data_IF_612361158179
#
_entry.id   IF_612361158179
#
_cell.length_a   1.000
_cell.length_b   1.000
_cell.length_c   1.000
_cell.angle_alpha   90.00
_cell.angle_beta   90.00
_cell.angle_gamma   90.00
#
_symmetry.space_group_name_H-M   'P 1'
#
loop_
_entity.id
_entity.type
_entity.pdbx_description
1 polymer ?
#
# COMPACT_ATOMS: atom_id res chain seq x y z
N UNK A 1 14.07 1.01 2.52
CA UNK A 1 13.25 1.04 1.38
C UNK A 1 12.00 2.09 1.79
N UNK A 2 12.75 3.16 0.61
CA UNK A 2 11.41 4.23 1.02
C UNK A 2 11.30 4.17 -0.43
N UNK A 3 11.06 3.08 -1.39
CA UNK A 3 10.80 3.92 -2.73
C UNK A 3 9.45 4.78 -3.39
N UNK A 4 8.46 4.49 -2.45
CA UNK A 4 7.53 5.26 -2.62
C UNK A 4 7.35 6.80 -2.22
N UNK A 5 8.81 7.36 -1.09
CA UNK A 5 8.91 8.38 -1.07
C UNK A 5 8.71 9.70 -2.15
N UNK A 6 8.02 10.34 -2.09
CA UNK A 6 8.07 11.41 -3.26
C UNK A 6 7.11 11.26 -4.13
N UNK A 7 6.72 9.87 -4.52
CA UNK A 7 5.78 9.73 -5.69
C UNK A 7 4.25 10.18 -5.48
N UNK A 8 3.36 10.04 -6.63
CA UNK A 8 2.53 10.58 -6.44
C UNK A 8 1.20 9.45 -5.86
N UNK A 9 0.31 9.60 -5.39
CA UNK A 9 -1.00 9.01 -4.82
C UNK A 9 -1.52 8.06 -6.49
N UNK A 10 -1.47 9.00 -7.21
CA UNK A 10 -2.06 8.07 -8.58
C UNK A 10 -1.07 6.88 -8.98
N UNK A 11 -0.27 6.92 -8.47
CA UNK A 11 0.79 6.17 -8.64
C UNK A 11 0.72 5.14 -7.83
N UNK A 12 0.54 5.34 -6.52
CA UNK A 12 -0.13 3.80 -5.69
C UNK A 12 -1.05 3.34 -6.15
N UNK A 13 -1.98 4.07 -6.78
CA UNK A 13 -3.74 3.68 -7.01
C UNK A 13 -3.35 3.11 -8.76
N UNK A 14 -2.79 3.51 -9.22
CA UNK A 14 -2.05 2.34 -10.46
C UNK A 14 -1.22 1.04 -9.98
N UNK A 15 -0.74 1.11 -8.89
CA UNK A 15 0.06 -0.35 -8.58
C UNK A 15 -1.19 -1.22 -7.94
N UNK A 16 -1.61 -0.17 -6.83
CA UNK A 16 -2.35 -1.36 -5.92
C UNK A 16 -3.69 -1.52 -6.27
N UNK A 17 -4.23 -0.23 -7.15
CA UNK A 17 -5.85 -0.28 -7.55
C UNK A 17 -6.24 0.81 -6.29
N UNK A 18 -7.54 0.88 -6.13
CA UNK A 18 -7.94 1.92 -4.86
C UNK A 18 -8.06 1.48 -3.56
N UNK A 19 -7.51 2.02 -2.80
CA UNK A 19 -7.40 1.66 -1.04
C UNK A 19 -8.16 1.23 -0.72
N UNK A 20 -8.38 0.29 0.02
CA UNK A 20 -9.39 -0.74 1.17
C UNK A 20 -9.67 0.23 2.13
N UNK A 21 -8.54 1.26 2.69
CA UNK A 21 -9.69 1.91 3.59
C UNK A 21 -8.30 3.27 3.05
N UNK A 22 -9.17 4.35 3.36
CA UNK A 22 -8.63 5.95 2.77
C UNK A 22 -9.46 7.08 4.63
N UNK A 23 -8.39 7.50 5.31
CA UNK A 23 -8.61 8.03 6.03
C UNK A 23 -8.01 9.75 6.11
N UNK A 24 -8.67 10.68 6.43
CA UNK A 24 -8.02 11.78 6.27
C UNK A 24 -7.72 12.12 7.80
N UNK A 25 -6.40 12.75 7.89
CA UNK A 25 -5.66 13.13 8.98
C UNK A 25 -6.16 14.45 9.74
N UNK A 26 -6.02 14.87 10.47
CA UNK A 26 -6.48 16.83 11.76
C UNK A 26 -5.29 17.64 10.53
N UNK A 27 -4.62 17.22 10.19
CA UNK A 27 -3.13 17.85 9.55
C UNK A 27 -3.37 17.91 8.04
N UNK A 28 -4.61 17.37 7.59
CA UNK A 28 -4.50 17.54 6.10
C UNK A 28 -3.75 16.47 5.33
N UNK A 29 -3.03 16.20 5.83
CA UNK A 29 -2.59 14.60 5.33
C UNK A 29 -3.48 13.21 5.06
N UNK A 30 -3.60 12.52 4.42
CA UNK A 30 -4.48 11.47 3.80
C UNK A 30 -3.86 10.13 4.46
N UNK A 31 -4.37 9.08 4.62
CA UNK A 31 -3.66 7.71 5.33
C UNK A 31 -4.39 6.94 4.68
N UNK A 32 -3.66 6.13 3.44
CA UNK A 32 -4.61 5.19 2.51
C UNK A 32 -3.84 3.36 3.18
N UNK A 33 -4.89 2.48 3.12
CA UNK A 33 -4.32 0.99 3.62
C UNK A 33 -4.91 0.31 3.16
N UNK A 34 -3.86 -0.99 2.61
CA UNK A 34 -4.17 -2.41 1.69
C UNK A 34 -4.18 -3.20 2.81
N UNK A 35 -4.88 -4.27 2.63
CA UNK A 35 -4.83 -5.65 3.24
C UNK A 35 -4.98 -6.86 2.36
N UNK A 36 -3.64 -7.21 2.76
CA UNK A 36 -3.63 -8.22 1.30
C UNK A 36 -3.39 -10.13 2.35
N UNK A 37 -4.54 -10.95 1.88
CA UNK A 37 -4.43 -12.23 2.54
C UNK A 37 -4.35 -12.88 1.66
N UNK A 38 -2.77 -13.86 1.62
CA UNK A 38 -2.92 -15.05 0.35
C UNK A 38 -2.97 -16.33 1.44
N UNK A 39 -3.31 -17.15 1.17
CA UNK A 39 -3.21 -18.91 1.55
C UNK A 39 -1.77 -18.84 1.64
N UNK A 40 -0.92 -19.34 2.14
CA UNK A 40 0.54 -19.46 2.16
C UNK A 40 0.56 -21.55 2.28
N UNK A 41 -0.16 -21.76 1.74
CA UNK A 41 0.14 -23.46 2.17
C UNK A 41 -0.78 -23.85 3.45
N UNK A 42 -0.70 -24.04 4.95
CA UNK A 42 -1.16 -24.51 5.87
C UNK A 42 -1.46 -22.85 7.04
N UNK A 43 -1.03 -21.82 6.58
CA UNK A 43 -1.36 -20.55 7.37
C UNK A 43 -1.93 -19.32 6.08
N UNK A 44 -2.37 -18.56 6.79
CA UNK A 44 -2.99 -17.36 5.92
C UNK A 44 -1.52 -16.63 6.12
N UNK A 45 -1.20 -15.85 5.16
CA UNK A 45 -0.52 -14.85 5.20
C UNK A 45 -0.84 -13.75 5.19
N UNK A 46 -0.44 -12.67 5.64
CA UNK A 46 -1.39 -11.13 5.69
C UNK A 46 -0.36 -10.70 5.39
N UNK A 47 -0.62 -9.25 4.76
CA UNK A 47 0.44 -7.51 4.51
C UNK A 47 -0.11 -6.79 4.63
N UNK A 48 -0.30 -5.81 5.79
CA UNK A 48 -0.60 -4.45 5.50
C UNK A 48 0.48 -3.56 4.91
N UNK A 49 -0.17 -2.79 4.07
CA UNK A 49 0.72 -1.74 3.53
C UNK A 49 0.04 -0.12 3.49
N UNK A 50 0.47 0.75 4.12
CA UNK A 50 0.05 1.85 4.61
C UNK A 50 0.60 3.22 3.90
N UNK A 51 0.39 3.91 3.43
CA UNK A 51 0.86 5.45 3.19
C UNK A 51 0.57 6.12 3.62
N UNK A 52 1.00 7.11 3.86
CA UNK A 52 1.04 8.62 4.50
C UNK A 52 1.12 9.59 3.08
N UNK A 53 -0.10 10.09 2.45
CA UNK A 53 -0.18 11.07 1.44
C UNK A 53 -0.48 12.47 2.20
N UNK A 54 0.54 13.40 1.32
CA UNK A 54 0.48 14.88 2.02
C UNK A 54 0.48 15.43 0.52
N UNK A 55 -0.71 16.37 0.48
CA UNK A 55 -0.64 17.11 -0.97
C UNK A 55 -0.60 16.00 -2.30
N UNK A 56 -1.21 14.89 -1.86
CA UNK A 56 -1.55 13.98 -3.00
C UNK A 56 0.10 13.27 -2.99
N UNK A 57 1.19 13.64 -2.55
CA UNK A 57 2.35 12.99 -2.48
C UNK A 57 2.54 11.99 -1.05
N UNK A 58 3.26 11.23 -1.55
CA UNK A 58 3.67 9.67 -0.32
C UNK A 58 4.82 10.28 0.35
N UNK A 59 4.73 10.88 1.84
CA UNK A 59 5.68 11.26 2.11
C UNK A 59 6.19 9.87 3.39
N UNK A 60 5.50 9.15 3.56
CA UNK A 60 5.67 7.58 4.16
C UNK A 60 4.89 6.49 3.32
N UNK A 61 5.94 5.36 3.43
CA UNK A 61 5.11 3.88 3.18
C UNK A 61 5.29 2.93 3.78
N UNK A 62 5.02 2.15 4.87
CA UNK A 62 5.19 1.37 6.00
C UNK A 62 4.21 0.00 5.17
N UNK A 63 5.69 -1.02 5.58
CA UNK A 63 4.76 -2.32 5.32
C UNK A 63 4.96 -3.19 6.40
N UNK A 64 3.68 -3.85 6.84
CA UNK A 64 3.83 -4.56 7.92
C UNK A 64 3.06 -6.09 7.70
N UNK A 65 3.45 -7.00 8.22
CA UNK A 65 3.66 -8.52 7.62
C UNK A 65 4.42 -9.28 6.82
N UNK A 66 4.00 -10.02 5.94
CA UNK A 66 4.57 -11.05 4.68
C UNK A 66 4.44 -10.14 3.75
N UNK A 67 5.26 -9.74 3.14
CA UNK A 67 5.67 -9.10 1.52
C UNK A 67 4.76 -10.16 0.41
N UNK A 68 5.31 -11.11 1.09
CA UNK A 68 4.73 -12.75 -0.08
C UNK A 68 3.52 -12.57 -0.20
N UNK A 69 2.33 -12.37 0.40
CA UNK A 69 0.91 -12.09 0.72
C UNK A 69 0.74 -10.97 -0.90
N UNK A 70 1.43 -10.00 -1.12
CA UNK A 70 1.35 -8.65 -1.44
C UNK A 70 2.14 -9.35 -2.94
N UNK A 71 2.64 -10.03 -3.25
CA UNK A 71 3.05 -10.70 -4.57
C UNK A 71 2.22 -10.50 -5.69
N UNK A 72 0.91 -11.43 -5.27
CA UNK A 72 -0.22 -12.28 -5.83
C UNK A 72 -1.31 -11.17 -6.20
N UNK A 73 -1.25 -9.61 -5.75
CA UNK A 73 -2.19 -8.87 -5.84
C UNK A 73 -1.89 -7.56 -6.07
N UNK A 74 -0.59 -6.83 -6.39
CA UNK A 74 0.29 -6.05 -7.27
C UNK A 74 0.46 -6.47 -8.74
N UNK A 75 -0.19 -5.99 -9.44
CA UNK A 75 0.36 -5.96 -10.92
C UNK A 75 1.07 -4.96 -11.24
N UNK A 76 2.96 -5.52 -10.82
CA UNK A 76 3.72 -4.79 -11.24
C UNK A 76 3.27 -4.21 -13.18
N UNK A 77 4.27 -3.21 -13.55
CA UNK A 77 4.04 -2.90 -14.83
C UNK A 77 4.75 -3.67 -15.27
N UNK A 78 4.87 -5.12 -15.39
CA UNK A 78 5.77 -5.72 -16.18
C UNK A 78 5.29 -7.15 -15.97
N UNK A 79 3.85 -7.48 -15.91
CA UNK A 79 3.75 -8.66 -16.39
C UNK A 79 1.88 -8.49 -17.28
#
# INVERSE_FOLDING_TARGET
>A
MSEWKGQDADQVYFVYGPPMRKQELKDGRTLIAYDYQAPGGDNITTCEIRFTLGDGIVEQATYTGNYGAVSRFVKGPSK
#
